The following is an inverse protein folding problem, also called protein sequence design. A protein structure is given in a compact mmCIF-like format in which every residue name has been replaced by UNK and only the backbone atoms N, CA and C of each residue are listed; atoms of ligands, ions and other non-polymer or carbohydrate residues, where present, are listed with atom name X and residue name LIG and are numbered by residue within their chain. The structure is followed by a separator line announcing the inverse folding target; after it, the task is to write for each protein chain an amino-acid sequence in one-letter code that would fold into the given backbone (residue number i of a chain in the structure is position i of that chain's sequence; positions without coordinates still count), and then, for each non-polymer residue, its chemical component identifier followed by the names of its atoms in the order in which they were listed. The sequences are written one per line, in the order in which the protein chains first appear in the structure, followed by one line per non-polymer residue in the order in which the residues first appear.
data_IF_702157855170
#
_entry.id   IF_702157855170
#
_cell.length_a   1.000
_cell.length_b   1.000
_cell.length_c   1.000
_cell.angle_alpha   90.00
_cell.angle_beta   90.00
_cell.angle_gamma   90.00
#
_symmetry.space_group_name_H-M   'P 1'
#
loop_
_entity.id
_entity.type
_entity.pdbx_description
1 polymer ?
#
# COMPACT_ATOMS: atom_id res chain seq x y z
N UNK A 1 -19.97 -14.81 -11.39
CA UNK A 1 -18.54 -15.54 -12.20
C UNK A 1 -17.45 -14.96 -12.49
N UNK A 2 -17.54 -13.56 -13.22
CA UNK A 2 -16.86 -12.75 -13.49
C UNK A 2 -15.49 -12.14 -13.42
N UNK A 3 -15.98 -11.92 -12.14
CA UNK A 3 -15.50 -10.96 -10.92
C UNK A 3 -14.24 -12.29 -10.94
N UNK A 4 -14.61 -13.15 -10.17
CA UNK A 4 -13.55 -14.67 -9.68
C UNK A 4 -12.60 -14.90 -10.72
N UNK A 5 -13.42 -15.11 -11.91
CA UNK A 5 -12.28 -15.36 -13.16
C UNK A 5 -11.14 -14.10 -13.38
N UNK A 6 -11.26 -12.78 -12.77
CA UNK A 6 -10.55 -11.72 -13.26
C UNK A 6 -9.91 -11.88 -11.77
N UNK A 7 -10.22 -12.24 -10.72
CA UNK A 7 -8.89 -12.75 -9.64
C UNK A 7 -8.22 -13.77 -10.10
N UNK A 8 -8.66 -15.02 -10.26
CA UNK A 8 -7.94 -16.30 -11.05
C UNK A 8 -6.81 -15.75 -11.67
N UNK A 9 -6.96 -15.22 -12.27
CA UNK A 9 -6.18 -14.57 -13.87
C UNK A 9 -4.67 -13.92 -13.09
N UNK A 10 -5.55 -12.53 -12.41
CA UNK A 10 -4.51 -12.15 -11.99
C UNK A 10 -3.23 -12.63 -11.05
N UNK A 11 -3.79 -13.80 -9.91
CA UNK A 11 -3.41 -15.12 -9.25
C UNK A 11 -2.20 -15.48 -9.93
N UNK A 12 -2.39 -16.42 -11.21
CA UNK A 12 -2.37 -16.93 -12.22
C UNK A 12 -0.99 -15.94 -13.40
N UNK A 13 -1.11 -15.11 -13.12
CA UNK A 13 -0.14 -13.70 -13.51
C UNK A 13 1.00 -13.72 -12.79
N UNK A 14 0.75 -13.20 -11.38
CA UNK A 14 1.69 -13.14 -10.37
C UNK A 14 2.52 -14.26 -9.71
N UNK A 15 1.89 -15.35 -10.12
CA UNK A 15 2.00 -16.63 -9.83
C UNK A 15 3.79 -16.73 -8.86
N UNK A 16 4.87 -16.23 -9.52
CA UNK A 16 5.95 -16.50 -9.22
C UNK A 16 6.32 -15.26 -8.24
N UNK A 17 5.62 -14.14 -8.45
CA UNK A 17 6.41 -13.22 -7.03
C UNK A 17 5.07 -13.73 -6.04
N UNK A 18 4.13 -14.63 -6.21
CA UNK A 18 3.46 -15.00 -4.45
C UNK A 18 4.04 -16.14 -4.25
N UNK A 19 5.02 -17.20 -4.57
CA UNK A 19 5.81 -17.89 -4.36
C UNK A 19 6.80 -17.34 -3.38
N UNK A 20 7.36 -16.34 -4.15
CA UNK A 20 8.72 -15.66 -3.83
C UNK A 20 8.30 -14.97 -2.37
N UNK A 21 6.92 -15.09 -1.97
CA UNK A 21 7.24 -14.75 -0.75
C UNK A 21 7.14 -15.57 0.51
N UNK A 22 6.53 -16.91 -0.21
CA UNK A 22 6.78 -17.66 1.01
C UNK A 22 7.92 -18.25 1.69
N UNK A 23 9.03 -18.35 0.73
CA UNK A 23 10.17 -19.14 0.12
C UNK A 23 11.05 -17.47 1.09
N UNK A 24 11.08 -16.37 0.63
CA UNK A 24 11.69 -14.99 1.92
C UNK A 24 11.49 -14.75 2.86
N UNK A 25 10.16 -14.61 2.92
CA UNK A 25 9.21 -13.86 3.72
C UNK A 25 9.46 -13.03 3.68
N UNK A 26 9.60 -12.18 2.94
CA UNK A 26 9.68 -10.65 2.18
C UNK A 26 7.97 -10.09 1.77
N UNK A 27 7.73 -9.60 3.26
CA UNK A 27 6.51 -9.01 3.59
C UNK A 27 6.32 -7.41 3.24
N UNK A 28 5.70 -6.75 1.96
CA UNK A 28 5.21 -5.41 2.26
C UNK A 28 4.23 -5.05 3.18
N UNK A 29 4.43 -5.57 4.20
CA UNK A 29 3.34 -5.15 5.53
C UNK A 29 3.31 -4.16 6.05
N UNK A 30 4.62 -3.77 6.13
CA UNK A 30 5.35 -2.21 6.43
C UNK A 30 5.07 -1.22 5.39
N UNK A 31 5.25 -1.55 4.23
CA UNK A 31 4.76 -0.41 3.38
C UNK A 31 3.39 -0.43 2.88
N UNK A 32 2.38 -1.30 3.25
CA UNK A 32 1.19 -1.04 3.22
C UNK A 32 0.87 -0.49 4.56
N UNK A 33 1.01 -0.48 5.62
CA UNK A 33 0.98 0.01 6.78
C UNK A 33 1.18 1.16 6.97
N UNK A 34 2.29 1.95 6.29
CA UNK A 34 2.78 3.19 6.12
C UNK A 34 1.90 4.05 5.02
N UNK A 35 1.10 3.26 4.02
CA UNK A 35 0.34 3.83 3.11
C UNK A 35 -0.79 3.74 3.90
N UNK A 36 -1.46 3.07 4.48
CA UNK A 36 -2.90 3.00 5.30
C UNK A 36 -2.47 4.48 6.38
N UNK A 37 -1.41 4.31 7.31
CA UNK A 37 -1.17 5.68 7.82
C UNK A 37 -1.34 7.06 6.72
N UNK A 38 -0.53 6.97 5.88
CA UNK A 38 -0.65 8.26 5.13
C UNK A 38 -1.83 8.65 4.59
N UNK A 39 -3.23 7.98 4.01
CA UNK A 39 -4.40 7.31 4.01
C UNK A 39 -5.23 8.20 4.74
N UNK A 40 -4.84 7.83 6.00
CA UNK A 40 -5.46 8.41 6.85
C UNK A 40 -5.38 9.59 7.53
N UNK A 41 -4.16 9.74 7.17
CA UNK A 41 -3.73 11.21 7.61
C UNK A 41 -3.94 12.44 6.54
N UNK A 42 -4.31 11.98 4.96
CA UNK A 42 -4.71 12.76 3.94
C UNK A 42 -6.33 12.85 4.32
N UNK A 43 -7.32 11.79 4.67
CA UNK A 43 -8.77 11.87 4.94
C UNK A 43 -8.99 12.79 6.29
N UNK A 44 -7.93 13.23 7.11
CA UNK A 44 -8.03 14.60 8.17
C UNK A 44 -8.46 15.88 7.43
N UNK A 45 -7.38 15.90 6.70
CA UNK A 45 -7.08 17.44 6.24
C UNK A 45 -8.02 17.50 4.58
N UNK A 46 -9.35 16.60 4.53
CA UNK A 46 -9.63 16.68 3.23
C UNK A 46 -9.04 16.63 1.76
N UNK A 47 -7.83 15.93 1.60
CA UNK A 47 -6.74 16.19 0.48
C UNK A 47 -5.48 16.85 1.45
N UNK A 48 -4.34 17.46 0.35
CA UNK A 48 -3.62 18.18 -0.05
C UNK A 48 -3.33 19.40 -0.82
N UNK A 49 -3.48 20.13 0.14
CA UNK A 49 -3.09 21.77 -0.99
C UNK A 49 -2.14 22.06 -0.94
N UNK A 50 -1.05 21.82 0.13
CA UNK A 50 0.10 22.34 0.09
C UNK A 50 0.84 20.70 0.50
N UNK A 51 1.86 20.65 -0.49
CA UNK A 51 2.79 19.10 -0.40
C UNK A 51 4.10 19.45 0.43
N UNK A 52 4.58 20.10 0.38
CA UNK A 52 5.43 20.47 0.84
C UNK A 52 5.14 20.64 2.58
N UNK A 53 4.17 21.46 2.95
CA UNK A 53 3.44 21.32 3.99
C UNK A 53 3.35 19.95 4.77
N UNK A 54 2.58 19.25 3.52
CA UNK A 54 2.19 17.92 3.82
C UNK A 54 3.35 16.82 4.47
N UNK A 55 4.31 16.90 3.73
CA UNK A 55 5.64 16.56 3.78
C UNK A 55 6.39 16.44 5.20
N UNK A 56 6.53 17.77 5.52
CA UNK A 56 6.60 18.36 6.62
C UNK A 56 6.31 17.57 8.07
N UNK A 57 5.06 17.56 7.40
CA UNK A 57 4.05 17.07 8.81
C UNK A 57 4.27 15.29 8.67
N UNK A 58 4.19 15.01 7.75
CA UNK A 58 4.57 13.64 7.43
C UNK A 58 5.73 13.09 7.89
N UNK A 59 6.89 13.84 7.82
CA UNK A 59 7.86 13.74 8.54
C UNK A 59 8.30 13.69 10.09
N UNK A 60 7.07 14.50 10.62
CA UNK A 60 7.43 15.20 11.89
C UNK A 60 6.60 13.68 12.72
N UNK A 61 5.72 13.40 11.97
CA UNK A 61 4.91 12.36 12.32
C UNK A 61 5.46 10.36 12.53
N UNK A 62 6.72 10.30 11.28
CA UNK A 62 7.11 8.82 11.26
C UNK A 62 8.37 8.99 11.34
N UNK A 63 8.97 10.11 12.30
CA UNK A 63 10.58 10.31 12.20
C UNK A 63 10.53 9.97 13.60
#
# INVERSE_FOLDING_TARGET
FKAFNTVARSIQNHYDTILNYFDNRSTNASAESFNAKIKAFRAQFRGVRNVEFFLYRLTQLYA
#
